data_IF_970875014677
#
_entry.id   IF_970875014677
#
_cell.length_a   1.000
_cell.length_b   1.000
_cell.length_c   1.000
_cell.angle_alpha   90.00
_cell.angle_beta   90.00
_cell.angle_gamma   90.00
#
_symmetry.space_group_name_H-M   'P 1'
#
loop_
_entity.id
_entity.type
_entity.pdbx_description
1 polymer ?
#
# COMPACT_ATOMS: atom_id res chain seq x y z
N UNK A 1 22.39 0.69 -26.68
CA UNK A 1 21.11 0.65 -26.67
C UNK A 1 20.31 0.09 -25.80
N UNK A 2 20.77 -1.32 -25.23
CA UNK A 2 20.36 -1.05 -23.75
C UNK A 2 20.95 -0.10 -22.15
N UNK A 3 22.23 -0.13 -22.12
CA UNK A 3 22.77 0.95 -21.54
C UNK A 3 22.40 2.46 -21.40
N UNK A 4 21.98 3.25 -22.56
CA UNK A 4 21.29 4.30 -22.38
C UNK A 4 19.64 3.99 -21.98
N UNK A 5 19.26 3.54 -22.26
CA UNK A 5 17.91 3.21 -21.73
C UNK A 5 17.76 2.61 -20.07
N UNK A 6 18.72 1.86 -19.87
CA UNK A 6 18.76 2.30 -18.07
C UNK A 6 19.26 3.06 -17.28
N UNK A 7 20.00 4.21 -17.87
CA UNK A 7 20.39 5.06 -17.54
C UNK A 7 18.92 6.07 -17.34
N UNK A 8 18.43 6.44 -18.74
CA UNK A 8 17.29 7.36 -18.59
C UNK A 8 16.08 7.17 -17.37
N UNK A 9 16.22 5.37 -17.30
CA UNK A 9 15.12 4.93 -16.82
C UNK A 9 15.12 5.15 -14.73
N UNK A 10 17.31 5.37 -14.67
CA UNK A 10 17.74 5.68 -13.33
C UNK A 10 17.37 7.07 -13.01
N UNK A 11 17.49 7.57 -14.20
CA UNK A 11 16.96 9.26 -13.86
C UNK A 11 15.80 9.55 -13.85
N UNK A 12 14.77 9.06 -14.56
CA UNK A 12 13.34 9.48 -14.30
C UNK A 12 13.19 8.97 -12.56
N UNK A 13 13.26 7.66 -12.10
CA UNK A 13 13.37 7.22 -11.18
C UNK A 13 13.53 8.28 -9.75
N UNK A 14 15.14 8.89 -9.99
CA UNK A 14 15.78 9.89 -9.02
C UNK A 14 14.65 11.13 -9.33
N UNK A 15 14.22 11.54 -10.03
CA UNK A 15 13.21 12.67 -10.27
C UNK A 15 11.80 12.47 -9.78
N UNK A 16 11.41 11.22 -9.70
CA UNK A 16 10.04 10.83 -8.94
C UNK A 16 10.18 10.73 -7.40
N UNK A 17 11.62 10.35 -6.96
CA UNK A 17 12.12 9.85 -5.42
C UNK A 17 12.61 11.72 -4.95
N UNK A 18 13.18 12.64 -5.58
CA UNK A 18 12.99 13.33 -5.36
C UNK A 18 11.67 14.40 -4.95
N UNK A 19 10.66 14.33 -6.00
CA UNK A 19 9.30 15.22 -6.16
C UNK A 19 8.32 14.10 -4.51
N UNK A 20 8.87 12.86 -4.49
CA UNK A 20 7.95 12.65 -2.73
C UNK A 20 8.86 13.23 -1.57
N UNK A 21 10.12 13.24 -1.79
CA UNK A 21 10.91 13.99 -0.90
C UNK A 21 10.50 15.41 -0.41
N UNK A 22 10.27 15.84 -1.67
CA UNK A 22 9.47 17.37 -1.71
C UNK A 22 8.04 17.18 -0.35
N UNK A 23 7.17 16.36 -1.11
CA UNK A 23 5.84 16.46 -0.78
C UNK A 23 5.82 15.82 0.43
N UNK A 24 7.04 14.93 1.11
CA UNK A 24 7.05 14.61 2.53
C UNK A 24 7.17 15.95 3.30
N UNK A 25 8.23 16.93 2.69
CA UNK A 25 8.00 17.95 3.17
C UNK A 25 7.48 19.09 3.53
N UNK A 26 6.39 19.06 2.49
CA UNK A 26 5.08 20.48 2.26
C UNK A 26 4.26 19.50 3.19
N UNK A 27 4.27 18.36 3.53
CA UNK A 27 2.78 17.98 4.05
C UNK A 27 1.29 18.47 3.92
N UNK A 28 1.33 18.60 2.30
CA UNK A 28 0.02 19.22 2.08
C UNK A 28 -1.13 18.25 0.95
N UNK A 29 -2.09 17.57 2.00
CA UNK A 29 -3.03 16.86 1.06
C UNK A 29 -3.32 17.39 -0.13
N UNK A 30 -3.68 16.93 -1.63
CA UNK A 30 -4.38 17.70 -2.52
C UNK A 30 -4.32 16.07 -3.68
N UNK A 31 -5.72 16.39 -4.08
CA UNK A 31 -5.74 14.70 -5.29
C UNK A 31 -4.79 14.82 -6.33
N UNK A 32 -4.50 15.55 -6.73
CA UNK A 32 -3.34 15.51 -7.64
C UNK A 32 -1.77 14.90 -7.23
N UNK A 33 -1.76 15.40 -5.94
CA UNK A 33 -0.25 14.32 -5.14
C UNK A 33 -0.75 13.33 -5.10
N UNK A 34 -1.55 12.87 -4.71
CA UNK A 34 -2.77 11.65 -4.37
C UNK A 34 -2.55 10.80 -5.26
N UNK A 35 -2.79 11.76 -6.61
CA UNK A 35 -3.05 10.67 -7.59
C UNK A 35 -1.53 10.28 -8.50
N UNK A 36 -0.23 11.47 -8.21
CA UNK A 36 1.04 11.45 -8.66
C UNK A 36 2.06 10.43 -7.72
N UNK A 37 1.66 9.96 -6.33
CA UNK A 37 1.96 9.35 -5.81
C UNK A 37 1.68 7.67 -5.50
N UNK A 38 -0.03 7.44 -6.52
CA UNK A 38 -0.39 6.42 -6.82
C UNK A 38 0.47 5.76 -8.15
N UNK A 39 0.55 6.74 -9.33
CA UNK A 39 1.31 6.57 -10.61
C UNK A 39 3.03 6.35 -10.09
N UNK A 40 3.41 7.01 -9.13
CA UNK A 40 5.22 6.84 -8.38
C UNK A 40 4.85 5.09 -7.89
N UNK A 41 4.15 5.05 -7.71
CA UNK A 41 3.97 3.05 -6.70
C UNK A 41 3.60 2.24 -8.22
N UNK A 42 3.31 2.51 -9.27
CA UNK A 42 3.96 1.44 -10.31
C UNK A 42 5.46 1.05 -10.22
N UNK A 43 6.00 2.49 -10.02
CA UNK A 43 7.36 2.31 -10.38
C UNK A 43 8.32 2.03 -9.15
N UNK A 44 7.77 2.14 -7.90
CA UNK A 44 8.38 2.24 -7.17
C UNK A 44 7.70 1.86 -5.65
N UNK A 45 7.05 0.57 -6.17
CA UNK A 45 6.40 -0.38 -5.10
C UNK A 45 7.27 -0.60 -3.80
N UNK A 46 8.64 -1.07 -3.95
CA UNK A 46 8.99 -1.06 -2.53
C UNK A 46 9.78 0.52 -2.00
N UNK A 47 9.19 1.40 -2.24
CA UNK A 47 9.88 2.44 -1.93
C UNK A 47 9.17 3.13 -0.43
N UNK A 48 9.93 2.54 0.70
CA UNK A 48 9.03 3.06 2.04
C UNK A 48 8.89 4.38 2.32
N UNK A 49 9.18 5.18 2.11
CA UNK A 49 9.34 7.01 1.81
C UNK A 49 8.10 7.10 1.27
N UNK A 50 7.72 6.68 -0.07
CA UNK A 50 6.36 6.86 -1.05
C UNK A 50 5.26 6.40 0.01
N UNK A 51 4.97 5.42 0.63
CA UNK A 51 3.72 4.68 1.38
C UNK A 51 3.43 5.42 2.56
N UNK A 52 5.09 5.71 3.58
CA UNK A 52 4.72 6.74 4.20
C UNK A 52 3.95 8.30 4.43
N UNK A 53 4.63 8.94 2.96
CA UNK A 53 3.76 9.88 2.79
C UNK A 53 2.43 9.39 2.72
N UNK A 54 2.14 8.77 2.07
CA UNK A 54 1.16 8.27 0.95
C UNK A 54 -0.05 8.39 2.47
N UNK A 55 0.38 7.66 3.38
CA UNK A 55 -0.46 7.41 4.80
C UNK A 55 -0.44 8.67 5.31
N UNK A 56 0.34 9.46 6.03
CA UNK A 56 0.48 10.93 6.50
C UNK A 56 -0.97 11.84 5.55
N UNK A 57 -0.45 11.63 4.27
CA UNK A 57 -1.86 12.48 3.46
C UNK A 57 -3.12 11.85 3.39
N UNK A 58 -3.22 10.79 3.57
CA UNK A 58 -4.49 9.97 4.34
C UNK A 58 -5.06 10.51 5.36
N UNK A 59 -4.32 10.64 6.49
CA UNK A 59 -4.70 10.84 7.75
C UNK A 59 -4.87 12.28 7.87
N UNK A 60 -4.08 13.11 6.93
CA UNK A 60 -4.92 14.18 7.11
C UNK A 60 -6.18 14.86 6.08
N UNK A 61 -6.31 13.94 5.35
CA UNK A 61 -7.66 13.60 4.65
C UNK A 61 -9.18 13.28 5.40
N UNK A 62 -8.70 12.68 6.35
CA UNK A 62 -9.55 11.97 7.33
C UNK A 62 -9.66 12.60 8.53
N UNK A 63 -9.15 13.93 8.67
CA UNK A 63 -9.27 14.73 9.63
C UNK A 63 -10.11 15.56 8.93
N UNK A 64 -10.22 15.93 7.71
CA UNK A 64 -11.16 16.90 7.42
C UNK A 64 -12.49 16.30 6.33
N UNK A 65 -12.49 14.92 6.47
CA UNK A 65 -13.65 14.24 6.25
C UNK A 65 -14.83 13.72 7.32
N UNK A 66 -15.90 13.37 6.50
CA UNK A 66 -16.89 12.48 6.88
C UNK A 66 -16.85 11.36 6.90
N UNK A 67 -17.45 10.20 7.92
CA UNK A 67 -17.27 9.06 7.85
C UNK A 67 -17.35 7.87 6.41
N UNK A 68 -18.57 8.45 5.84
CA UNK A 68 -19.12 8.32 4.09
C UNK A 68 -17.53 8.31 3.51
N UNK A 69 -17.11 9.12 3.53
CA UNK A 69 -16.37 9.62 2.80
C UNK A 69 -14.62 9.27 2.95
N UNK A 70 -14.49 8.79 4.03
CA UNK A 70 -13.51 8.31 4.72
C UNK A 70 -13.35 6.39 4.17
N UNK A 71 -14.93 5.88 4.52
CA UNK A 71 -14.99 4.38 4.19
C UNK A 71 -14.90 4.43 2.24
N UNK A 72 -15.23 5.32 1.69
CA UNK A 72 -15.52 5.38 0.23
C UNK A 72 -13.77 5.33 -0.31
N UNK A 73 -13.68 6.15 -0.25
CA UNK A 73 -12.14 6.60 -0.10
C UNK A 73 -11.27 5.27 0.05
N UNK A 74 -10.90 4.43 1.61
CA UNK A 74 -10.34 3.73 1.32
C UNK A 74 -10.77 2.19 0.45
N UNK A 75 -11.74 2.15 -0.35
CA UNK A 75 -12.60 1.20 -0.87
C UNK A 75 -11.90 1.40 -1.94
N UNK A 76 -11.98 2.46 -2.65
CA UNK A 76 -11.19 2.97 -3.83
C UNK A 76 -9.86 3.15 -3.68
N UNK A 77 -9.28 3.19 -2.95
CA UNK A 77 -7.51 2.46 -2.23
C UNK A 77 -7.56 1.05 -2.38
N UNK A 78 -7.90 0.34 -1.97
CA UNK A 78 -7.96 -0.77 -2.08
C UNK A 78 -7.83 -1.59 -3.37
N UNK A 79 -8.89 -0.89 -4.50
CA UNK A 79 -8.90 -1.46 -5.76
C UNK A 79 -7.92 -0.90 -6.60
N UNK A 80 -7.45 0.63 -6.17
CA UNK A 80 -5.99 1.06 -6.92
C UNK A 80 -4.90 0.12 -6.63
N UNK A 81 -4.44 -0.34 -5.14
CA UNK A 81 -3.61 -0.73 -5.12
C UNK A 81 -3.26 -2.36 -5.63
N UNK A 82 -4.68 -3.52 -6.45
CA UNK A 82 -4.44 -4.96 -6.68
C UNK A 82 -4.06 -4.47 -7.98
N UNK A 83 -4.22 -4.01 -8.90
CA UNK A 83 -2.83 -3.89 -9.86
C UNK A 83 -1.10 -3.71 -10.08
N UNK A 84 -0.94 -2.95 -9.14
CA UNK A 84 0.52 -2.84 -8.28
C UNK A 84 0.43 -3.85 -7.59
N UNK A 85 -0.10 -4.60 -6.92
CA UNK A 85 -0.16 -5.98 -5.94
C UNK A 85 0.13 -7.48 -6.91
N UNK A 86 -0.56 -6.98 -8.42
CA UNK A 86 -0.46 -8.13 -9.09
C UNK A 86 1.00 -8.16 -10.02
N UNK A 87 1.60 -6.63 -10.25
CA UNK A 87 2.61 -6.58 -10.91
C UNK A 87 4.29 -7.00 -9.89
N UNK A 88 3.67 -6.59 -8.68
CA UNK A 88 5.09 -6.42 -8.02
C UNK A 88 4.27 -7.48 -6.54
N UNK A 89 4.21 -8.42 -6.77
CA UNK A 89 3.61 -9.87 -5.44
C UNK A 89 4.30 -9.73 -4.03
N UNK A 90 5.71 -8.95 -4.09
CA UNK A 90 6.52 -9.52 -3.59
C UNK A 90 6.94 -8.51 -2.48
N UNK A 91 6.09 -7.27 -3.18
CA UNK A 91 6.37 -5.86 -1.76
C UNK A 91 5.40 -6.29 -0.88
N UNK A 92 6.76 -6.21 0.19
CA UNK A 92 5.98 -6.14 1.91
C UNK A 92 5.39 -5.12 2.13
N UNK A 93 5.74 -4.17 1.58
CA UNK A 93 5.32 -2.55 2.00
C UNK A 93 4.36 -2.35 1.44
N UNK A 94 3.60 -2.70 -0.01
CA UNK A 94 2.88 -2.48 -0.36
C UNK A 94 1.92 -3.78 0.38
N UNK A 95 1.96 -4.45 0.87
CA UNK A 95 0.69 -5.40 1.29
C UNK A 95 0.56 -4.69 3.28
N UNK A 96 1.64 -4.40 3.53
CA UNK A 96 1.41 -3.74 4.76
C UNK A 96 0.58 -2.60 4.73
N UNK A 97 0.78 -1.12 3.83
CA UNK A 97 -0.29 -0.20 3.29
C UNK A 97 -1.80 -0.81 2.94
N UNK A 98 -2.18 -2.10 2.33
CA UNK A 98 -3.12 -2.78 2.22
C UNK A 98 -3.70 -2.98 3.21
N UNK A 99 -2.98 -3.76 4.21
CA UNK A 99 -3.25 -4.14 5.41
C UNK A 99 -3.84 -3.31 6.30
N UNK A 100 -3.52 -2.39 6.55
CA UNK A 100 -3.98 -1.09 7.55
C UNK A 100 -5.08 -0.39 6.91
N UNK A 101 -5.14 0.03 5.21
CA UNK A 101 -6.53 0.17 4.45
C UNK A 101 -7.47 -0.71 5.37
N UNK A 102 -7.63 -1.64 5.00
CA UNK A 102 -8.45 -3.08 5.76
C UNK A 102 -8.68 -2.69 6.64
N UNK A 103 -7.70 -2.66 7.77
CA UNK A 103 -8.45 -2.16 9.09
C UNK A 103 -9.06 -1.14 9.21
N UNK A 104 -8.81 0.29 9.00
CA UNK A 104 -9.31 1.08 8.53
C UNK A 104 -10.85 1.31 8.54
N UNK A 105 -10.87 0.31 7.21
CA UNK A 105 -12.35 -0.32 6.52
C UNK A 105 -13.38 -1.15 7.69
N UNK A 106 -12.77 -2.04 8.43
CA UNK A 106 -13.22 -2.62 9.71
C UNK A 106 -13.66 -1.87 10.55
N UNK A 107 -12.72 -1.01 11.04
CA UNK A 107 -13.21 -0.12 12.32
C UNK A 107 -14.68 0.91 11.75
N UNK A 108 -14.39 1.05 10.98
CA UNK A 108 -15.58 1.47 10.24
C UNK A 108 -17.41 0.78 10.03
N UNK A 109 -16.95 -0.37 9.86
CA UNK A 109 -17.87 -1.46 9.55
C UNK A 109 -18.17 -1.96 10.83
N UNK A 110 -17.41 -2.17 12.18
CA UNK A 110 -17.57 -2.55 13.13
C UNK A 110 -17.82 -1.36 14.13
N UNK A 111 -18.13 -0.10 13.78
CA UNK A 111 -18.96 1.06 14.48
C UNK A 111 -20.05 1.24 13.85
N UNK A 112 -20.46 0.62 12.45
CA UNK A 112 -21.47 1.10 11.95
C UNK A 112 -22.74 -0.48 12.40
N UNK A 113 -22.08 -1.37 12.67
CA UNK A 113 -23.03 -2.63 13.28
C UNK A 113 -22.94 -3.30 11.90
N UNK A 114 -22.14 -3.65 10.50
CA UNK A 114 -22.20 -3.74 9.45
C UNK A 114 -21.95 -5.87 9.78
N UNK A 115 -23.16 -6.61 9.37
CA UNK A 115 -23.35 -7.76 9.81
C UNK A 115 -22.00 -8.49 8.75
N UNK A 116 -21.25 -9.36 9.46
CA UNK A 116 -20.13 -10.45 9.05
C UNK A 116 -20.34 -10.54 7.58
N UNK A 117 -21.64 -10.90 7.31
CA UNK A 117 -21.91 -11.49 6.20
C UNK A 117 -21.73 -10.22 4.62
N UNK A 118 -21.83 -9.47 5.31
CA UNK A 118 -22.14 -8.11 4.59
C UNK A 118 -20.41 -7.23 4.76
N UNK A 119 -19.76 -7.83 5.52
CA UNK A 119 -18.42 -7.16 5.52
C UNK A 119 -17.26 -7.64 4.38
N UNK A 120 -16.61 -6.60 4.09
CA UNK A 120 -15.33 -6.74 2.95
C UNK A 120 -14.39 -7.62 4.02
N UNK A 121 -14.56 -7.59 4.97
CA UNK A 121 -13.94 -8.21 5.92
C UNK A 121 -13.99 -9.51 5.55
N UNK A 122 -14.69 -10.19 5.25
CA UNK A 122 -14.93 -12.15 4.45
C UNK A 122 -14.07 -12.05 3.22
N UNK A 123 -14.10 -11.49 2.30
CA UNK A 123 -13.47 -11.29 1.19
C UNK A 123 -11.68 -10.64 1.53
N UNK A 124 -11.61 -10.43 2.57
CA UNK A 124 -10.09 -9.90 2.96
C UNK A 124 -9.40 -10.76 3.69
N UNK A 125 -10.17 -11.39 4.50
CA UNK A 125 -9.81 -12.04 5.32
C UNK A 125 -9.50 -14.00 4.81
N UNK A 126 -10.25 -13.93 3.32
CA UNK A 126 -9.50 -14.87 2.78
C UNK A 126 -7.78 -14.46 1.58
N UNK A 127 -8.24 -13.24 1.05
CA UNK A 127 -6.69 -12.53 0.71
C UNK A 127 -5.89 -12.49 1.97
N UNK A 128 -5.84 -12.04 3.10
CA UNK A 128 -5.31 -12.25 4.32
C UNK A 128 -4.84 -13.95 4.58
N UNK A 129 -5.33 -14.49 4.65
CA UNK A 129 -5.16 -16.34 4.46
C UNK A 129 -4.15 -16.56 3.41
N UNK A 130 -4.22 -16.39 2.62
CA UNK A 130 -3.43 -16.57 0.91
C UNK A 130 -2.36 -15.85 1.56
N UNK A 131 -2.17 -14.83 2.10
CA UNK A 131 -0.91 -14.34 2.16
C UNK A 131 0.16 -14.74 3.12
N UNK A 132 -0.59 -15.10 4.32
CA UNK A 132 -0.36 -15.75 5.68
C UNK A 132 -0.03 -17.35 5.50
N UNK A 133 -0.55 -17.99 4.23
CA UNK A 133 0.10 -18.94 3.96
C UNK A 133 0.94 -19.31 2.69
N UNK A 134 1.33 -18.27 2.24
CA UNK A 134 2.20 -18.26 1.18
C UNK A 134 3.51 -17.47 2.42
N UNK A 135 3.60 -17.02 3.51
CA UNK A 135 4.59 -16.28 4.32
C UNK A 135 4.73 -17.53 5.09
N UNK A 136 3.41 -18.28 5.76
CA UNK A 136 3.89 -19.49 6.33
C UNK A 136 5.01 -20.51 5.62
N UNK A 137 4.66 -20.53 4.23
CA UNK A 137 5.75 -21.14 3.35
C UNK A 137 7.44 -20.76 3.37
N UNK A 138 7.91 -19.42 3.48
CA UNK A 138 8.68 -18.43 3.70
C UNK A 138 9.06 -18.62 4.83
N UNK A 139 8.56 -18.40 5.78
CA UNK A 139 8.91 -18.48 7.24
C UNK A 139 9.44 -19.78 7.81
N UNK A 140 8.82 -20.83 7.13
CA UNK A 140 9.55 -22.30 6.85
C UNK A 140 10.89 -22.73 5.92
N UNK A 141 10.82 -21.52 5.20
CA UNK A 141 12.33 -21.85 4.73
C UNK A 141 13.29 -20.87 5.08
N UNK A 142 13.04 -19.99 5.87
CA UNK A 142 13.64 -18.73 7.06
C UNK A 142 14.50 -20.12 8.18
N UNK A 143 13.06 -20.53 8.65
CA UNK A 143 13.55 -21.17 10.23
C UNK A 143 14.52 -22.65 9.63
N UNK A 144 14.33 -22.92 8.45
CA UNK A 144 15.12 -23.88 8.20
C UNK A 144 16.24 -23.77 7.63
N UNK A 145 16.48 -21.99 7.10
CA UNK A 145 18.11 -21.33 6.68
C UNK A 145 18.54 -21.10 8.29
N UNK A 146 17.53 -20.52 9.06
CA UNK A 146 18.56 -20.31 10.50
C UNK A 146 18.56 -22.06 11.28
N UNK A 147 18.24 -22.66 11.33
CA UNK A 147 18.22 -24.16 11.94
C UNK A 147 19.34 -25.04 11.02
N UNK A 148 19.82 -24.36 9.68
CA UNK A 148 21.04 -24.99 9.62
C UNK A 148 22.08 -24.27 9.87
N UNK A 149 22.26 -23.56 10.20
CA UNK A 149 23.14 -21.85 10.75
C UNK A 149 23.90 -21.36 11.89
N UNK A 150 23.24 -22.16 12.69
CA UNK A 150 22.98 -22.58 14.13
C UNK A 150 24.04 -23.93 14.13
#
# INVERSE_FOLDING_TARGET
MIKQKNEEMLKKIKVIQDKIIQIKNEKKYDEKTMSFLMKAAKLLSDFPTLWNVRKILIEQFMEQSNEDEIYNFFLKEIERLFPIMKSDPKSYILWYHRIWCLIKIIEIEIKRNIPLDKSILMGSIFLLLIFLLHETFFFKYLLKIFYFYI
#
